data_IF_411257889223
#
_entry.id   IF_411257889223
#
_cell.length_a   1.000
_cell.length_b   1.000
_cell.length_c   1.000
_cell.angle_alpha   90.00
_cell.angle_beta   90.00
_cell.angle_gamma   90.00
#
_symmetry.space_group_name_H-M   'P 1'
#
loop_
_entity.id
_entity.type
_entity.pdbx_description
1 polymer ?
#
# COMPACT_ATOMS: atom_id res chain seq x y z
N UNK A 1 -11.20 21.59 2.00
CA UNK A 1 -10.69 22.42 0.78
C UNK A 1 -9.75 20.99 -0.64
N UNK A 2 -9.89 19.93 -0.77
CA UNK A 2 -9.77 18.92 -1.51
C UNK A 2 -8.51 19.97 -2.68
N UNK A 3 -7.44 20.31 -2.92
CA UNK A 3 -6.91 20.82 -3.65
C UNK A 3 -6.87 20.11 -4.70
N UNK A 4 -7.37 20.34 -5.72
CA UNK A 4 -7.01 18.52 -7.01
C UNK A 4 -5.67 18.75 -7.17
N UNK A 5 -4.77 18.14 -6.67
CA UNK A 5 -3.36 17.78 -7.05
C UNK A 5 -2.85 17.96 -8.36
N UNK A 6 -2.51 18.84 -8.70
CA UNK A 6 -1.78 18.91 -10.45
C UNK A 6 -0.25 18.17 -10.31
N UNK A 7 -0.50 16.81 -10.64
CA UNK A 7 0.84 15.80 -10.49
C UNK A 7 1.22 16.19 -11.76
N UNK A 8 2.51 15.52 -11.76
CA UNK A 8 3.43 15.94 -12.87
C UNK A 8 4.79 14.74 -13.04
N UNK A 9 4.58 14.55 -14.25
CA UNK A 9 5.54 13.52 -14.63
C UNK A 9 6.77 13.44 -13.90
N UNK A 10 7.15 12.14 -13.37
CA UNK A 10 8.03 11.97 -12.45
C UNK A 10 7.48 12.13 -10.82
N UNK A 11 6.57 12.70 -10.61
CA UNK A 11 6.49 12.64 -8.92
C UNK A 11 5.68 11.36 -8.77
N UNK A 12 6.01 11.15 -7.45
CA UNK A 12 6.33 10.22 -6.67
C UNK A 12 4.63 10.39 -5.84
N UNK A 13 3.56 8.97 -5.56
CA UNK A 13 2.00 9.29 -5.31
C UNK A 13 1.74 8.16 -4.70
N UNK A 14 0.69 8.15 -3.76
CA UNK A 14 0.36 6.83 -2.91
C UNK A 14 -0.79 6.84 -3.93
N UNK A 15 -1.64 5.58 -3.95
CA UNK A 15 -2.53 5.14 -4.20
C UNK A 15 -3.25 4.87 -2.38
N UNK A 16 -4.09 5.55 -1.74
CA UNK A 16 -5.09 5.39 -0.99
C UNK A 16 -6.23 4.84 -1.30
N UNK A 17 -6.63 3.54 -0.32
CA UNK A 17 -7.82 3.11 -0.25
C UNK A 17 -8.93 4.55 -0.38
N UNK A 18 -10.53 3.79 -0.07
CA UNK A 18 -11.42 5.18 -0.17
C UNK A 18 -11.50 5.90 1.03
N UNK A 19 -11.13 4.70 2.30
CA UNK A 19 -10.65 5.40 3.38
C UNK A 19 -9.22 6.38 3.72
N UNK A 20 -8.90 7.26 2.76
CA UNK A 20 -7.50 7.26 3.04
C UNK A 20 -6.51 6.38 3.47
N UNK A 21 -6.46 5.41 3.35
CA UNK A 21 -5.72 4.44 4.03
C UNK A 21 -4.44 4.29 2.68
N UNK A 22 -3.30 4.26 2.75
CA UNK A 22 -2.03 4.04 1.78
C UNK A 22 -2.13 2.48 1.92
N UNK A 23 -2.10 2.45 -0.08
CA UNK A 23 -2.03 0.83 -0.43
C UNK A 23 -0.88 0.48 -1.12
N UNK A 24 -0.48 1.56 -2.15
CA UNK A 24 0.69 1.43 -2.89
C UNK A 24 1.54 2.75 -3.21
N UNK A 25 2.70 2.60 -3.59
CA UNK A 25 3.20 4.06 -3.73
C UNK A 25 3.44 3.85 -5.34
N UNK A 26 3.44 5.12 -6.37
CA UNK A 26 3.81 4.48 -7.76
C UNK A 26 4.31 6.08 -8.34
N UNK A 27 5.07 6.04 -9.76
CA UNK A 27 5.28 7.43 -10.25
C UNK A 27 4.57 7.66 -11.24
N UNK A 28 4.23 8.49 -11.83
CA UNK A 28 3.67 9.69 -12.51
C UNK A 28 4.47 8.77 -13.79
N UNK A 29 3.99 8.23 -14.70
CA UNK A 29 4.74 7.92 -16.00
C UNK A 29 4.39 8.91 -16.91
N UNK A 30 3.10 9.32 -17.35
CA UNK A 30 2.67 9.53 -18.40
C UNK A 30 1.36 10.64 -18.35
N UNK A 31 1.30 11.04 -19.12
CA UNK A 31 -0.72 11.73 -19.58
C UNK A 31 -0.68 10.97 -21.13
N UNK A 32 -1.72 10.42 -21.06
CA UNK A 32 -2.75 10.37 -22.68
C UNK A 32 -3.89 10.93 -22.46
N UNK A 33 -4.75 10.89 -23.86
CA UNK A 33 -6.26 11.14 -24.14
C UNK A 33 -6.29 12.67 -23.62
N UNK A 34 -5.07 13.59 -23.95
CA UNK A 34 -5.46 15.26 -24.14
C UNK A 34 -4.70 15.38 -23.00
N UNK A 35 -4.21 14.80 -22.01
CA UNK A 35 -3.69 15.13 -20.71
C UNK A 35 -4.71 14.97 -19.81
N UNK A 36 -5.57 14.11 -20.17
CA UNK A 36 -7.22 13.68 -18.88
C UNK A 36 -6.84 12.21 -18.44
N UNK A 37 -6.14 11.61 -18.53
CA UNK A 37 -5.39 10.26 -18.37
C UNK A 37 -4.32 10.36 -17.87
N UNK A 38 -4.29 9.79 -16.53
CA UNK A 38 -2.43 9.50 -15.69
C UNK A 38 -2.60 8.36 -16.18
N UNK A 39 -1.21 7.60 -16.23
CA UNK A 39 -0.48 6.72 -16.10
C UNK A 39 0.29 6.59 -15.20
N UNK A 40 0.45 5.80 -14.52
CA UNK A 40 1.28 5.26 -13.47
C UNK A 40 1.96 4.16 -13.55
N UNK A 41 3.71 4.00 -12.88
CA UNK A 41 4.03 2.97 -13.42
C UNK A 41 4.17 2.02 -12.94
N UNK A 42 3.00 1.69 -12.35
CA UNK A 42 2.38 0.06 -12.09
C UNK A 42 1.52 -0.10 -13.48
N UNK A 43 0.97 0.53 -14.33
CA UNK A 43 0.47 0.32 -15.57
C UNK A 43 -0.84 0.87 -15.11
N UNK A 44 -1.49 1.28 -14.14
CA UNK A 44 -2.81 1.58 -13.51
C UNK A 44 -2.99 2.99 -14.45
N UNK A 45 -4.29 3.46 -14.63
CA UNK A 45 -4.58 4.33 -15.01
C UNK A 45 -6.10 5.31 -14.81
N UNK A 46 -5.43 6.60 -14.74
CA UNK A 46 -6.31 7.25 -13.37
C UNK A 46 -7.11 9.14 -14.22
N UNK A 47 -7.75 9.41 -13.76
CA UNK A 47 -8.08 10.49 -14.25
C UNK A 47 -6.73 11.87 -13.38
N UNK A 48 -6.45 12.78 -14.33
CA UNK A 48 -5.31 13.52 -14.08
C UNK A 48 -5.50 14.12 -12.94
N UNK A 49 -6.70 14.29 -12.02
CA UNK A 49 -6.96 14.59 -10.99
C UNK A 49 -6.90 13.49 -9.79
N UNK A 50 -6.33 12.46 -9.93
CA UNK A 50 -6.18 11.30 -9.43
C UNK A 50 -7.63 10.84 -8.31
N UNK A 51 -8.47 11.47 -9.00
CA UNK A 51 -9.42 11.07 -8.42
C UNK A 51 -10.40 9.65 -8.51
N UNK A 52 -10.15 9.30 -9.55
CA UNK A 52 -11.00 8.10 -10.49
C UNK A 52 -10.43 7.63 -10.77
N UNK A 53 -10.27 5.84 -11.29
CA UNK A 53 -9.52 5.38 -12.15
C UNK A 53 -10.34 5.59 -13.28
N UNK A 54 -9.49 5.47 -14.58
CA UNK A 54 -9.67 6.08 -16.06
C UNK A 54 -10.51 5.33 -16.78
N UNK A 55 -11.05 4.26 -16.34
CA UNK A 55 -11.95 3.80 -17.09
C UNK A 55 -13.39 2.87 -16.56
N UNK A 56 -13.49 3.74 -14.69
CA UNK A 56 -14.72 4.14 -14.36
C UNK A 56 -15.89 4.98 -14.76
N UNK A 57 -16.93 4.20 -15.40
CA UNK A 57 -17.91 4.58 -16.14
C UNK A 57 -19.20 4.92 -15.08
N UNK A 58 -19.66 4.59 -13.97
CA UNK A 58 -20.40 4.80 -13.09
C UNK A 58 -20.25 6.32 -12.25
N UNK A 59 -21.86 6.81 -12.11
CA UNK A 59 -22.12 8.11 -11.70
C UNK A 59 -21.43 8.25 -10.61
N UNK A 60 -21.41 7.77 -9.71
CA UNK A 60 -20.85 7.48 -7.98
C UNK A 60 -19.35 6.85 -7.92
N UNK A 61 -18.74 7.55 -7.53
CA UNK A 61 -17.00 6.49 -7.10
C UNK A 61 -16.92 6.75 -6.00
N UNK A 62 -16.85 5.31 -5.33
CA UNK A 62 -15.87 5.28 -3.75
C UNK A 62 -14.95 4.08 -3.89
N UNK A 63 -14.22 4.64 -4.84
CA UNK A 63 -12.88 3.71 -4.67
C UNK A 63 -11.34 4.48 -4.22
N UNK A 64 -10.89 3.83 -4.49
CA UNK A 64 -9.07 4.36 -4.38
C UNK A 64 -9.08 5.62 -4.72
N UNK A 65 -7.92 6.23 -4.38
CA UNK A 65 -7.70 7.86 -5.09
C UNK A 65 -5.95 7.65 -4.96
N UNK A 66 -5.71 8.67 -6.15
CA UNK A 66 -4.31 8.98 -6.24
C UNK A 66 -3.97 10.62 -5.32
N UNK A 67 -3.23 10.20 -4.16
CA UNK A 67 -2.64 11.58 -3.84
C UNK A 67 -1.19 11.82 -3.74
N UNK A 68 -0.65 12.66 -3.88
CA UNK A 68 0.99 13.16 -3.22
C UNK A 68 1.73 11.95 -2.30
N UNK A 69 2.72 11.94 -2.55
CA UNK A 69 3.11 10.88 -1.22
C UNK A 69 3.76 11.33 -0.12
N UNK A 70 3.28 10.80 0.81
CA UNK A 70 3.90 11.31 2.29
C UNK A 70 5.09 10.74 2.68
N UNK A 71 5.99 11.29 3.26
CA UNK A 71 6.91 10.52 4.26
C UNK A 71 6.09 9.81 5.15
N UNK A 72 6.77 8.28 5.18
CA UNK A 72 5.88 7.19 6.08
C UNK A 72 5.02 6.49 4.94
N UNK A 73 4.24 6.45 4.05
CA UNK A 73 3.71 5.82 3.27
C UNK A 73 4.24 4.21 2.78
N UNK A 74 5.73 4.31 2.54
CA UNK A 74 6.54 3.02 2.21
C UNK A 74 6.28 2.20 3.47
N UNK A 75 6.64 3.16 5.23
CA UNK A 75 7.06 2.63 5.74
C UNK A 75 5.28 1.90 6.43
N UNK A 76 4.52 2.53 6.21
CA UNK A 76 3.35 2.19 6.37
C UNK A 76 3.05 0.82 5.53
N UNK A 77 2.97 0.66 4.52
CA UNK A 77 2.74 -0.16 3.28
C UNK A 77 3.62 -1.20 3.76
N UNK A 78 4.59 -1.58 3.89
CA UNK A 78 5.35 -2.46 4.13
C UNK A 78 4.96 -2.91 5.35
N UNK A 79 5.12 -2.29 6.53
CA UNK A 79 4.06 -2.50 7.62
C UNK A 79 3.01 -3.66 7.66
N UNK A 80 2.12 -3.11 6.92
CA UNK A 80 0.97 -3.47 6.92
C UNK A 80 0.83 -4.79 5.78
N UNK A 81 1.65 -5.07 4.73
CA UNK A 81 1.91 -6.11 4.09
C UNK A 81 2.88 -7.25 4.97
N UNK A 82 3.85 -6.83 5.46
CA UNK A 82 4.15 -7.86 6.56
C UNK A 82 3.45 -8.25 7.16
N UNK A 83 2.24 -7.40 8.27
CA UNK A 83 1.55 -8.18 9.10
C UNK A 83 0.09 -9.02 8.27
N UNK A 84 -0.06 -8.86 7.18
CA UNK A 84 -0.80 -9.32 5.94
C UNK A 84 -0.24 -11.02 6.06
N UNK A 85 0.96 -10.81 5.66
CA UNK A 85 1.43 -11.86 4.75
C UNK A 85 1.66 -12.73 6.50
N UNK A 86 1.95 -12.28 7.50
CA UNK A 86 2.00 -13.30 9.09
C UNK A 86 1.03 -13.89 9.40
N UNK A 87 0.10 -12.92 8.69
CA UNK A 87 -1.75 -13.40 8.99
C UNK A 87 -1.61 -14.63 8.49
N UNK A 88 -1.78 -14.12 6.97
CA UNK A 88 -2.11 -15.95 6.22
C UNK A 88 -1.51 -17.00 6.66
N UNK A 89 0.00 -17.01 6.75
CA UNK A 89 1.18 -18.21 7.32
C UNK A 89 0.07 -18.01 8.66
N UNK A 90 -0.06 -17.66 9.66
CA UNK A 90 -0.76 -18.20 11.10
C UNK A 90 -1.84 -18.97 10.96
N UNK A 91 -2.73 -18.31 10.15
CA UNK A 91 -4.04 -18.93 10.19
C UNK A 91 -3.56 -19.89 9.33
N UNK A 92 -2.51 -20.40 7.97
CA UNK A 92 -2.19 -21.61 7.59
C UNK A 92 -1.73 -22.60 8.53
N UNK A 93 -1.08 -22.20 8.93
CA UNK A 93 -0.04 -23.11 9.65
C UNK A 93 -0.46 -24.63 10.60
N UNK A 94 -0.21 -25.81 10.46
CA UNK A 94 -0.38 -27.41 10.72
C UNK A 94 0.95 -27.80 11.26
N UNK A 95 0.34 -28.90 11.83
CA UNK A 95 1.60 -29.82 11.90
C UNK A 95 1.95 -30.58 11.03
N UNK A 96 1.47 -30.15 9.09
CA UNK A 96 2.28 -31.30 8.10
C UNK A 96 2.86 -30.08 7.53
N UNK A 97 2.82 -28.68 8.22
CA UNK A 97 3.28 -27.75 7.33
C UNK A 97 4.94 -27.60 7.09
N UNK A 98 5.44 -27.20 5.63
CA UNK A 98 6.90 -27.75 5.39
C UNK A 98 8.04 -26.94 6.19
N UNK A 99 7.95 -26.76 7.43
CA UNK A 99 8.91 -25.56 8.23
C UNK A 99 9.12 -26.95 9.31
N UNK A 100 10.88 -26.74 9.03
CA UNK A 100 11.33 -26.83 10.73
C UNK A 100 10.82 -26.46 11.65
N UNK A 101 11.14 -27.15 12.88
CA UNK A 101 11.17 -26.44 14.01
C UNK A 101 11.99 -25.52 14.49
N UNK A 102 12.88 -25.84 13.93
CA UNK A 102 13.96 -24.67 14.43
C UNK A 102 13.65 -23.45 13.47
N UNK A 103 12.79 -23.79 12.26
CA UNK A 103 12.54 -21.96 11.64
C UNK A 103 11.63 -21.49 12.64
N UNK A 104 10.58 -22.15 12.88
CA UNK A 104 9.47 -21.92 13.67
C UNK A 104 10.03 -21.22 14.94
N UNK A 105 10.95 -22.07 15.79
CA UNK A 105 11.55 -21.33 16.97
C UNK A 105 12.43 -19.84 16.95
N UNK A 106 13.18 -19.95 15.70
CA UNK A 106 13.69 -18.69 15.28
C UNK A 106 12.59 -17.39 15.31
N UNK A 107 11.78 -17.52 14.64
CA UNK A 107 10.48 -16.73 14.07
C UNK A 107 10.00 -16.33 15.80
N UNK A 108 9.83 -17.09 16.31
CA UNK A 108 8.96 -17.33 18.04
C UNK A 108 10.09 -16.13 18.31
N UNK A 109 11.59 -16.43 19.15
CA UNK A 109 12.40 -15.59 19.72
C UNK A 109 12.32 -13.97 18.80
N UNK A 110 12.26 -14.39 17.65
CA UNK A 110 12.40 -12.70 17.10
C UNK A 110 10.98 -11.92 17.61
N UNK A 111 10.15 -12.26 17.70
CA UNK A 111 8.51 -11.59 18.32
C UNK A 111 9.01 -11.45 19.53
N UNK A 112 9.35 -12.43 20.10
CA UNK A 112 9.44 -12.05 21.61
C UNK A 112 10.41 -11.21 21.83
N UNK A 113 11.39 -11.48 21.69
CA UNK A 113 12.35 -9.70 21.63
C UNK A 113 11.92 -8.63 21.74
N UNK A 114 11.02 -8.51 20.54
CA UNK A 114 9.88 -7.21 20.23
C UNK A 114 9.52 -6.84 20.85
N UNK A 115 9.04 -7.77 21.54
CA UNK A 115 7.32 -7.49 22.23
C UNK A 115 7.85 -7.18 23.62
N UNK A 116 9.11 -7.78 24.19
CA UNK A 116 9.80 -7.43 25.47
C UNK A 116 11.17 -6.03 25.42
N UNK A 117 11.30 -5.74 24.12
CA UNK A 117 11.79 -4.31 24.00
C UNK A 117 10.59 -2.97 24.15
N UNK A 118 9.44 -3.36 23.20
CA UNK A 118 8.09 -2.59 24.19
C UNK A 118 8.20 -2.54 25.29
N UNK A 119 8.07 -3.71 26.59
CA UNK A 119 7.50 -3.17 27.60
C UNK A 119 8.66 -3.01 28.40
N UNK A 120 9.92 -3.06 28.15
CA UNK A 120 11.10 -2.51 28.72
C UNK A 120 11.34 -0.70 28.77
N UNK A 121 10.47 -0.08 28.30
CA UNK A 121 10.59 1.36 27.57
C UNK A 121 9.13 2.10 28.20
N UNK A 122 8.30 0.78 28.94
CA UNK A 122 7.14 1.85 29.85
C UNK A 122 7.35 2.19 31.29
#
# INVERSE_FOLDING_TARGET
MFTAASFRVGDRVTIRSGQSIPQSTATVERYTEGGRCMVLSDGSEWRADGRRQWGFRGGYYKGPVVEPFEPGDDDFIARRRAIGAIRKFGDGLTMDSPLSTEALQRILEVVDREKAAVKGQG
#
